data_IF_183046474281
#
_entry.id   IF_183046474281
#
_cell.length_a   1.000
_cell.length_b   1.000
_cell.length_c   1.000
_cell.angle_alpha   90.00
_cell.angle_beta   90.00
_cell.angle_gamma   90.00
#
_symmetry.space_group_name_H-M   'P 1'
#
loop_
_entity.id
_entity.type
_entity.pdbx_description
1 polymer ?
#
# COMPACT_ATOMS: atom_id res chain seq x y z
N UNK A 1 -52.57 24.29 -31.21
CA UNK A 1 -51.39 23.97 -29.96
C UNK A 1 -50.31 23.67 -31.54
N UNK A 2 -49.31 24.52 -31.87
CA UNK A 2 -48.41 24.28 -32.77
C UNK A 2 -47.10 23.13 -32.15
N UNK A 3 -46.83 22.08 -32.56
CA UNK A 3 -46.30 21.09 -32.53
C UNK A 3 -44.61 21.44 -32.30
N UNK A 4 -44.37 22.61 -33.08
CA UNK A 4 -43.02 23.20 -33.05
C UNK A 4 -42.88 23.40 -31.49
N UNK A 5 -43.64 24.71 -31.53
CA UNK A 5 -43.82 25.19 -29.58
C UNK A 5 -43.74 24.09 -28.67
N UNK A 6 -44.73 23.36 -28.96
CA UNK A 6 -44.51 22.30 -27.87
C UNK A 6 -42.89 21.60 -27.80
N UNK A 7 -42.34 21.31 -29.07
CA UNK A 7 -40.94 20.86 -28.86
C UNK A 7 -39.77 21.50 -28.52
N UNK A 8 -40.12 23.02 -29.38
CA UNK A 8 -38.87 24.15 -28.29
C UNK A 8 -38.85 23.96 -26.50
N UNK A 9 -40.76 23.85 -26.65
CA UNK A 9 -40.34 24.43 -24.73
C UNK A 9 -39.85 23.02 -23.63
N UNK A 10 -40.40 21.78 -24.32
CA UNK A 10 -39.56 20.28 -23.83
C UNK A 10 -38.24 20.27 -24.17
N UNK A 11 -37.78 20.78 -25.11
CA UNK A 11 -36.18 21.02 -25.53
C UNK A 11 -35.22 22.29 -24.47
N UNK A 12 -36.15 23.60 -24.17
CA UNK A 12 -35.89 24.30 -23.09
C UNK A 12 -36.04 24.04 -21.62
N UNK A 13 -36.81 23.03 -21.20
CA UNK A 13 -36.87 22.35 -19.95
C UNK A 13 -35.83 20.91 -19.73
N UNK A 14 -35.77 20.23 -20.83
CA UNK A 14 -34.36 18.98 -20.63
C UNK A 14 -33.07 19.64 -21.07
N UNK A 15 -32.91 20.87 -22.23
CA UNK A 15 -31.83 20.87 -22.38
C UNK A 15 -31.14 22.31 -20.88
N UNK A 16 -31.79 22.70 -20.06
CA UNK A 16 -31.39 23.34 -19.03
C UNK A 16 -30.66 22.82 -17.80
N UNK A 17 -30.58 21.58 -17.75
CA UNK A 17 -29.85 20.96 -17.14
C UNK A 17 -28.63 20.35 -17.50
N UNK A 18 -27.52 20.51 -18.33
CA UNK A 18 -26.96 20.08 -18.96
C UNK A 18 -25.23 20.99 -18.61
N UNK A 19 -25.71 22.07 -18.52
CA UNK A 19 -24.51 23.08 -18.22
C UNK A 19 -24.31 23.21 -16.51
N UNK A 20 -23.43 21.90 -15.77
CA UNK A 20 -23.33 21.55 -14.73
C UNK A 20 -23.35 20.02 -14.32
N UNK A 21 -23.59 19.35 -15.32
CA UNK A 21 -23.53 17.54 -15.26
C UNK A 21 -21.74 17.43 -15.39
N UNK A 22 -21.35 18.28 -15.93
CA UNK A 22 -19.55 17.64 -15.85
C UNK A 22 -19.31 18.12 -14.22
N UNK A 23 -19.70 19.19 -13.93
CA UNK A 23 -19.51 19.26 -12.05
C UNK A 23 -19.65 18.57 -11.10
N UNK A 24 -20.92 17.47 -11.92
CA UNK A 24 -22.05 16.27 -10.60
C UNK A 24 -21.20 14.83 -11.42
N UNK A 25 -20.00 15.28 -12.46
CA UNK A 25 -19.75 13.85 -12.92
C UNK A 25 -17.87 13.55 -12.71
N UNK A 26 -17.63 14.69 -12.25
CA UNK A 26 -16.06 14.60 -11.83
C UNK A 26 -15.81 13.81 -10.90
N UNK A 27 -16.61 13.28 -10.24
CA UNK A 27 -16.10 12.37 -8.78
C UNK A 27 -15.41 11.06 -8.93
N UNK A 28 -15.07 10.66 -10.68
CA UNK A 28 -13.97 9.76 -10.54
C UNK A 28 -13.11 9.93 -12.13
N UNK A 29 -11.90 11.24 -12.09
CA UNK A 29 -11.02 11.01 -12.62
C UNK A 29 -10.32 11.92 -12.71
N UNK A 30 -8.57 11.40 -12.18
CA UNK A 30 -7.77 12.22 -11.98
C UNK A 30 -7.42 13.49 -12.11
N UNK A 31 -7.42 14.46 -12.10
CA UNK A 31 -7.03 15.69 -12.39
C UNK A 31 -5.63 15.85 -12.60
N UNK A 32 -5.17 16.29 -13.94
CA UNK A 32 -3.85 16.55 -13.81
C UNK A 32 -3.93 18.16 -13.92
N UNK A 33 -2.54 18.70 -13.80
CA UNK A 33 -1.97 19.95 -13.26
C UNK A 33 -2.88 21.33 -12.84
N UNK A 34 -2.39 21.38 -11.53
CA UNK A 34 -2.18 22.43 -11.27
C UNK A 34 -3.55 23.95 -10.82
N UNK A 35 -3.25 23.82 -9.33
CA UNK A 35 -3.87 25.23 -8.41
C UNK A 35 -5.42 25.16 -7.92
N UNK A 36 -6.06 24.68 -7.01
CA UNK A 36 -6.10 25.22 -6.35
C UNK A 36 -6.75 24.21 -4.56
N UNK A 37 -6.29 24.72 -3.48
CA UNK A 37 -7.04 24.61 -2.62
C UNK A 37 -8.32 24.16 -2.32
N UNK A 38 -8.55 22.92 -2.47
CA UNK A 38 -10.05 22.76 -1.50
C UNK A 38 -10.05 21.19 -1.32
N UNK A 39 -8.99 20.94 -0.52
CA UNK A 39 -8.89 19.40 0.23
C UNK A 39 -9.83 19.56 1.18
N UNK A 40 -11.35 18.76 1.25
CA UNK A 40 -12.01 18.76 2.45
C UNK A 40 -11.29 17.24 3.24
N UNK A 41 -10.64 17.74 4.07
CA UNK A 41 -9.99 16.93 4.82
C UNK A 41 -8.90 15.63 4.75
N UNK A 42 -7.96 16.87 4.30
CA UNK A 42 -6.47 16.80 3.94
C UNK A 42 -6.01 16.02 6.04
N UNK A 43 -5.65 15.09 5.80
CA UNK A 43 -5.26 14.10 7.18
C UNK A 43 -3.77 14.46 6.77
N UNK A 44 -3.38 15.24 8.30
CA UNK A 44 -1.89 15.99 7.93
C UNK A 44 -1.03 14.51 8.65
N UNK A 45 -0.79 13.63 8.04
CA UNK A 45 0.15 12.40 7.98
C UNK A 45 1.36 13.41 7.64
N UNK A 46 2.75 12.41 8.26
CA UNK A 46 4.42 12.55 8.15
C UNK A 46 3.91 12.40 6.44
N UNK A 47 4.50 12.96 5.42
CA UNK A 47 4.88 12.81 4.14
C UNK A 47 6.11 12.28 4.00
N UNK A 48 5.91 11.19 3.18
CA UNK A 48 7.72 10.26 3.25
C UNK A 48 8.21 10.88 1.98
N UNK A 49 9.57 10.83 1.81
CA UNK A 49 9.95 11.54 0.70
C UNK A 49 10.42 10.46 -0.17
N UNK A 50 10.65 10.78 -1.42
CA UNK A 50 11.18 9.97 -2.44
C UNK A 50 11.99 8.97 -2.13
N UNK A 51 13.44 9.53 -1.26
CA UNK A 51 14.47 8.54 -0.80
C UNK A 51 13.93 7.91 0.32
N UNK A 52 12.85 8.24 0.92
CA UNK A 52 12.42 6.89 2.06
C UNK A 52 11.79 5.92 1.34
N UNK A 53 10.64 6.33 0.35
CA UNK A 53 10.19 5.38 -0.27
C UNK A 53 10.73 4.58 -0.83
N UNK A 54 11.99 5.19 -1.69
CA UNK A 54 13.03 4.11 -2.38
C UNK A 54 13.45 3.67 -1.23
N UNK A 55 14.14 3.65 -0.12
CA UNK A 55 14.66 2.27 0.80
C UNK A 55 13.52 1.64 1.27
N UNK A 56 12.12 2.18 1.70
CA UNK A 56 11.14 0.91 1.96
C UNK A 56 11.05 -0.10 0.87
N UNK A 57 11.22 0.47 -0.57
CA UNK A 57 11.34 -0.37 -1.79
C UNK A 57 12.25 -1.53 -1.35
N UNK A 58 13.47 -1.22 -1.27
CA UNK A 58 14.65 -2.34 -0.88
C UNK A 58 14.55 -2.94 -0.11
N UNK A 59 14.16 -2.25 1.21
CA UNK A 59 13.57 -3.31 2.59
C UNK A 59 12.75 -3.92 2.24
N UNK A 60 11.52 -3.93 1.99
CA UNK A 60 10.33 -4.79 0.85
C UNK A 60 11.06 -5.57 0.12
N UNK A 61 11.51 -5.34 -0.53
CA UNK A 61 12.31 -6.62 -2.05
C UNK A 61 13.27 -7.28 -0.79
N UNK A 62 13.87 -7.07 -0.23
CA UNK A 62 14.70 -8.17 0.67
C UNK A 62 13.64 -8.91 1.60
N UNK A 63 12.60 -8.43 1.79
CA UNK A 63 11.28 -9.81 2.63
C UNK A 63 11.11 -9.85 1.31
N UNK A 64 10.08 -9.77 0.43
CA UNK A 64 9.86 -10.61 -0.41
C UNK A 64 10.63 -10.43 -1.57
N UNK A 65 11.79 -10.79 -2.44
CA UNK A 65 12.82 -10.70 -3.58
C UNK A 65 11.82 -11.00 -4.60
N UNK A 66 12.27 -10.68 -5.82
CA UNK A 66 11.85 -11.43 -7.43
C UNK A 66 12.52 -12.63 -7.24
N UNK A 67 11.81 -13.70 -7.41
CA UNK A 67 12.11 -14.64 -8.03
C UNK A 67 11.45 -14.90 -9.35
N UNK A 68 10.61 -16.32 -9.28
CA UNK A 68 9.62 -16.50 -10.30
C UNK A 68 8.40 -15.68 -10.79
N UNK A 69 8.25 -14.67 -10.12
CA UNK A 69 7.39 -13.66 -9.44
C UNK A 69 7.79 -12.19 -9.48
N UNK A 70 7.88 -11.17 -9.51
CA UNK A 70 8.19 -10.02 -9.21
C UNK A 70 8.18 -9.61 -8.16
N UNK A 71 9.02 -8.88 -7.26
CA UNK A 71 9.34 -9.32 -5.83
C UNK A 71 8.15 -7.47 -5.34
N UNK A 72 8.44 -6.99 -4.18
CA UNK A 72 7.78 -6.30 -3.52
C UNK A 72 8.42 -4.98 -4.41
N UNK A 73 9.48 -4.43 -4.19
CA UNK A 73 9.57 -3.35 -5.17
C UNK A 73 9.09 -3.13 -6.29
N UNK A 74 8.55 -4.08 -6.72
CA UNK A 74 8.17 -3.83 -8.09
C UNK A 74 6.62 -3.39 -8.57
N UNK A 75 5.87 -4.69 -7.02
CA UNK A 75 4.80 -3.74 -6.77
C UNK A 75 4.69 -2.65 -5.81
N UNK A 76 5.72 -1.88 -5.90
CA UNK A 76 5.62 -0.01 -5.94
C UNK A 76 5.21 0.07 -4.07
N UNK A 77 5.81 -1.13 -3.01
CA UNK A 77 4.87 -1.41 -1.64
C UNK A 77 5.75 -0.49 -0.70
N UNK A 78 6.45 0.69 -1.23
CA UNK A 78 7.49 1.25 -0.23
C UNK A 78 6.22 2.92 -1.16
N UNK A 79 5.55 2.86 -2.23
CA UNK A 79 4.54 4.10 -1.97
C UNK A 79 3.50 3.63 -1.22
N UNK A 80 3.33 2.31 -1.10
CA UNK A 80 2.01 2.03 -0.77
C UNK A 80 1.99 2.09 0.84
N UNK A 81 2.99 2.04 1.05
CA UNK A 81 3.78 2.30 3.07
C UNK A 81 2.86 3.63 3.21
N UNK A 82 3.50 4.99 2.33
CA UNK A 82 3.64 6.18 2.56
C UNK A 82 2.09 6.63 2.35
N UNK A 83 1.38 6.17 1.89
CA UNK A 83 -0.08 6.53 1.69
C UNK A 83 -0.73 5.82 3.41
N UNK A 84 -0.66 4.52 3.55
CA UNK A 84 -1.01 3.57 4.56
C UNK A 84 -0.71 4.26 5.49
N UNK A 85 0.65 5.19 5.40
CA UNK A 85 0.80 5.53 6.91
C UNK A 85 0.16 6.95 7.39
N UNK A 86 0.32 8.16 6.13
CA UNK A 86 -0.37 8.55 6.21
C UNK A 86 -1.53 9.34 6.49
N UNK A 87 -2.82 7.72 5.95
CA UNK A 87 -4.04 7.89 5.53
C UNK A 87 -4.75 7.27 6.67
N UNK A 88 -3.90 6.14 6.83
CA UNK A 88 -4.52 4.98 8.08
C UNK A 88 -4.01 5.08 9.26
N UNK A 89 -3.02 5.33 9.77
CA UNK A 89 -1.94 5.53 11.45
C UNK A 89 -2.58 6.35 12.21
N UNK A 90 -2.37 6.16 13.43
CA UNK A 90 -2.81 7.19 14.19
C UNK A 90 -0.97 8.51 14.26
N UNK A 91 -1.08 9.35 14.90
CA UNK A 91 -0.39 10.30 15.12
C UNK A 91 1.10 9.55 15.60
N UNK A 92 0.90 8.89 16.89
CA UNK A 92 1.64 7.67 17.34
C UNK A 92 2.79 7.04 16.61
N UNK A 93 1.58 6.00 15.91
CA UNK A 93 2.05 5.20 14.73
C UNK A 93 2.70 5.71 13.80
N UNK A 94 2.45 6.88 13.48
CA UNK A 94 2.99 7.65 11.98
C UNK A 94 4.60 7.79 12.38
N UNK A 95 4.81 8.65 13.82
CA UNK A 95 5.57 8.92 14.68
C UNK A 95 6.90 7.22 14.47
N UNK A 96 5.96 6.60 14.74
CA UNK A 96 6.96 5.18 15.56
C UNK A 96 7.06 4.73 14.22
N UNK A 97 6.86 4.38 12.86
CA UNK A 97 7.13 4.37 11.47
C UNK A 97 8.62 5.28 11.07
N UNK A 98 8.02 6.58 11.16
CA UNK A 98 8.91 7.58 10.78
C UNK A 98 10.62 6.99 11.32
N UNK A 99 10.43 7.17 12.49
CA UNK A 99 11.51 6.56 13.28
C UNK A 99 12.04 5.21 13.39
N UNK A 100 11.43 4.50 12.80
CA UNK A 100 11.90 3.27 12.52
C UNK A 100 12.73 2.96 11.43
N UNK A 101 12.41 4.28 9.95
CA UNK A 101 13.31 3.95 9.23
C UNK A 101 14.56 4.09 9.73
N UNK A 102 15.48 5.09 10.24
CA UNK A 102 16.22 5.76 11.17
C UNK A 102 16.80 4.44 12.02
N UNK A 103 16.13 3.94 12.35
CA UNK A 103 16.23 2.61 14.07
C UNK A 103 16.64 1.74 13.09
N UNK A 104 16.38 1.25 11.98
CA UNK A 104 16.64 0.29 10.75
C UNK A 104 17.83 0.71 9.93
N UNK A 105 18.19 1.69 9.50
CA UNK A 105 19.75 2.15 10.07
C UNK A 105 20.87 2.09 11.25
N UNK A 106 20.41 2.23 11.76
CA UNK A 106 21.46 2.37 13.28
C UNK A 106 21.41 0.98 13.24
N UNK A 107 20.36 0.27 13.26
CA UNK A 107 20.60 -1.67 13.43
C UNK A 107 21.76 -1.57 12.34
N UNK A 108 21.74 -1.81 10.91
CA UNK A 108 22.07 -2.16 9.53
C UNK A 108 23.90 -1.86 10.41
N UNK A 109 23.89 -0.40 10.73
CA UNK A 109 25.17 0.57 10.78
C UNK A 109 25.84 -0.56 12.33
N UNK A 110 24.91 -0.95 12.97
CA UNK A 110 25.67 -1.86 14.11
C UNK A 110 26.27 -3.40 14.44
N UNK A 111 25.16 -3.91 13.44
CA UNK A 111 25.25 -5.29 12.44
C UNK A 111 26.80 -5.32 11.88
N UNK A 112 26.49 -4.56 10.42
CA UNK A 112 27.48 -4.66 9.48
C UNK A 112 28.54 -3.55 9.75
N UNK A 113 28.32 -2.25 10.17
CA UNK A 113 29.97 -1.46 9.98
C UNK A 113 28.83 0.03 8.90
N UNK A 114 27.72 -0.59 8.34
CA UNK A 114 27.44 0.09 7.18
C UNK A 114 26.00 0.08 6.53
N UNK A 115 25.46 1.13 6.07
CA UNK A 115 24.31 1.47 5.21
C UNK A 115 23.25 0.26 5.00
N UNK A 116 22.15 0.04 5.44
CA UNK A 116 21.43 -1.17 4.97
C UNK A 116 21.55 -1.27 3.01
N UNK A 117 21.62 -0.18 2.54
CA UNK A 117 21.47 -0.07 1.27
C UNK A 117 22.78 -0.42 0.66
N UNK A 118 24.08 -0.09 1.45
CA UNK A 118 25.56 -0.49 1.35
C UNK A 118 25.80 -2.22 1.31
N UNK A 119 24.39 -2.59 2.84
CA UNK A 119 25.03 -4.04 2.79
C UNK A 119 24.61 -5.18 1.52
N UNK A 120 25.12 -6.09 1.23
CA UNK A 120 25.15 -7.18 0.26
C UNK A 120 23.54 -7.81 0.41
N UNK A 121 23.31 -8.50 -0.28
CA UNK A 121 22.12 -9.76 -0.08
C UNK A 121 21.79 -10.46 1.22
N UNK A 122 22.62 -11.08 1.41
CA UNK A 122 23.06 -11.73 2.53
C UNK A 122 23.12 -11.14 3.83
N UNK A 123 23.65 -9.90 3.86
CA UNK A 123 23.87 -9.31 4.97
C UNK A 123 22.32 -8.28 5.18
N UNK A 124 22.07 -7.98 4.13
CA UNK A 124 20.36 -7.48 4.41
C UNK A 124 19.54 -8.67 5.34
N UNK A 125 19.31 -9.82 4.65
CA UNK A 125 18.63 -11.31 4.90
C UNK A 125 18.74 -11.08 6.45
N UNK A 126 20.25 -11.02 6.62
CA UNK A 126 20.69 -11.30 8.50
C UNK A 126 19.89 -10.43 9.07
N UNK A 127 19.86 -9.22 8.91
CA UNK A 127 19.96 -7.88 9.79
C UNK A 127 18.22 -8.26 9.56
N UNK A 128 17.41 -8.16 8.56
CA UNK A 128 15.94 -8.26 8.65
C UNK A 128 15.60 -9.56 9.59
N UNK A 129 16.13 -10.67 9.53
CA UNK A 129 15.87 -12.13 10.18
C UNK A 129 16.23 -11.78 11.65
N UNK A 130 17.05 -10.92 12.26
CA UNK A 130 17.84 -10.33 13.38
C UNK A 130 16.29 -9.46 13.67
N UNK A 131 16.35 -8.89 13.18
CA UNK A 131 15.28 -7.43 13.36
C UNK A 131 13.54 -8.36 13.75
N UNK A 132 13.02 -9.34 12.66
CA UNK A 132 12.07 -10.39 13.07
C UNK A 132 12.24 -10.82 14.48
N UNK A 133 13.46 -12.05 14.16
CA UNK A 133 13.49 -12.08 16.08
C UNK A 133 13.28 -11.37 17.31
N UNK A 134 13.58 -10.27 16.56
CA UNK A 134 13.52 -9.00 18.31
C UNK A 134 12.09 -8.85 18.16
N UNK A 135 11.33 -8.18 16.81
CA UNK A 135 10.05 -7.71 17.43
C UNK A 135 9.02 -8.98 17.39
N UNK A 136 9.19 -10.43 17.31
CA UNK A 136 8.43 -11.36 17.72
C UNK A 136 8.86 -11.44 19.40
N UNK A 137 9.82 -11.64 19.97
CA UNK A 137 10.63 -11.47 20.80
C UNK A 137 9.76 -10.26 21.96
N UNK A 138 9.64 -9.43 21.53
CA UNK A 138 8.78 -8.04 21.89
C UNK A 138 7.15 -8.05 22.12
N UNK A 139 6.84 -9.15 20.66
CA UNK A 139 5.61 -8.73 20.77
C UNK A 139 5.02 -10.16 21.67
N UNK A 140 5.53 -11.47 22.12
CA UNK A 140 5.02 -12.02 22.99
C UNK A 140 5.22 -11.09 24.61
N UNK A 141 6.10 -10.64 25.12
CA UNK A 141 6.05 -9.82 26.24
C UNK A 141 5.22 -8.60 26.72
N UNK A 142 4.99 -7.98 25.23
CA UNK A 142 4.40 -6.27 25.25
C UNK A 142 2.64 -6.24 25.52
N UNK A 143 2.53 -5.16 26.76
CA UNK A 143 1.09 -5.05 26.63
C UNK A 143 0.41 -4.21 26.05
N UNK A 144 -0.66 -3.89 26.30
CA UNK A 144 -1.60 -3.50 24.86
C UNK A 144 -1.28 -1.76 24.79
N UNK A 145 -0.60 -1.58 25.91
CA UNK A 145 -0.91 0.31 26.33
C UNK A 145 0.68 0.41 25.49
N UNK A 146 1.56 -0.36 25.63
CA UNK A 146 3.67 -0.15 24.81
C UNK A 146 2.89 -0.07 22.97
N UNK A 147 3.82 1.09 22.61
CA UNK A 147 3.80 1.14 20.91
C UNK A 147 4.09 -0.05 20.68
N UNK A 148 3.73 -0.43 19.29
CA UNK A 148 3.90 -1.63 18.24
C UNK A 148 6.09 -1.56 17.88
N UNK A 149 6.32 -2.94 17.65
CA UNK A 149 7.35 -2.49 16.78
C UNK A 149 8.00 -1.77 15.72
N UNK A 150 8.56 -0.98 15.49
CA UNK A 150 8.76 -0.45 13.77
C UNK A 150 8.65 -1.47 13.06
N UNK A 151 9.56 -2.64 12.68
CA UNK A 151 9.87 -3.37 12.12
C UNK A 151 8.55 -4.08 12.03
N UNK A 152 7.78 -4.55 12.50
CA UNK A 152 6.39 -4.98 12.99
C UNK A 152 5.43 -4.57 11.61
N UNK A 153 5.40 -3.80 11.93
CA UNK A 153 4.85 -2.38 10.84
C UNK A 153 5.09 -2.73 9.68
N UNK A 154 6.75 -2.20 9.62
CA UNK A 154 7.43 -2.23 8.19
C UNK A 154 6.75 -3.70 7.37
N UNK A 155 7.05 -4.62 8.26
CA UNK A 155 6.75 -6.07 7.64
C UNK A 155 4.71 -6.63 7.65
N UNK A 156 4.35 -6.12 8.24
CA UNK A 156 2.88 -6.00 7.54
C UNK A 156 2.72 -5.21 6.62
N UNK A 157 2.71 -4.09 6.37
CA UNK A 157 2.19 -3.16 5.59
C UNK A 157 3.41 -4.10 4.27
N UNK A 158 4.22 -4.33 4.23
CA UNK A 158 4.99 -5.00 3.57
C UNK A 158 4.31 -6.07 2.71
N UNK A 159 3.59 -6.82 3.68
CA UNK A 159 2.84 -8.24 3.28
C UNK A 159 1.71 -7.74 2.62
N UNK A 160 0.85 -6.85 3.29
CA UNK A 160 -0.54 -6.33 3.04
C UNK A 160 -0.47 -5.26 1.98
N UNK A 161 0.72 -4.70 1.21
CA UNK A 161 0.43 -3.88 -0.27
C UNK A 161 1.21 -4.90 -1.11
N UNK A 162 1.87 -5.95 -0.39
CA UNK A 162 2.48 -7.06 -1.83
C UNK A 162 1.39 -7.71 -2.60
N UNK A 163 0.56 -8.45 -1.48
CA UNK A 163 -0.49 -9.60 -1.21
C UNK A 163 -1.69 -8.87 -2.19
N UNK A 164 -2.03 -7.56 -1.38
CA UNK A 164 -3.26 -6.85 -2.42
C UNK A 164 -2.52 -6.06 -3.35
N UNK A 165 -1.33 -5.70 -4.25
CA UNK A 165 -0.84 -5.75 -5.52
C UNK A 165 -1.42 -6.54 -6.79
N UNK A 166 -1.63 -6.77 -7.72
CA UNK A 166 -2.01 -6.45 -9.26
C UNK A 166 -0.95 -7.84 -8.77
N UNK A 167 0.44 -7.51 -8.64
CA UNK A 167 1.52 -8.38 -8.50
C UNK A 167 1.46 -9.52 -8.20
N UNK A 168 1.25 -9.46 -6.42
CA UNK A 168 1.00 -10.11 -5.58
C UNK A 168 -0.28 -10.71 -5.55
N UNK A 169 -1.70 -10.34 -5.79
CA UNK A 169 -2.64 -11.04 -6.56
C UNK A 169 -2.89 -12.00 -7.60
N UNK A 170 -2.61 -11.46 -8.40
CA UNK A 170 -2.75 -12.34 -9.91
C UNK A 170 -1.57 -12.97 -10.39
N UNK A 171 -0.43 -12.67 -9.84
CA UNK A 171 1.05 -13.72 -10.08
C UNK A 171 1.35 -14.40 -9.27
N UNK A 172 1.60 -14.07 -7.73
CA UNK A 172 2.02 -15.24 -6.85
C UNK A 172 0.93 -15.44 -6.67
N UNK A 173 0.09 -14.75 -6.56
CA UNK A 173 -1.33 -15.99 -5.96
C UNK A 173 -2.05 -16.31 -7.05
N UNK A 174 -3.25 -17.08 -6.61
CA UNK A 174 -4.15 -17.79 -7.62
C UNK A 174 -5.43 -16.94 -7.13
N UNK A 175 -5.52 -15.78 -8.81
CA UNK A 175 -6.73 -14.98 -9.06
C UNK A 175 -7.94 -15.86 -9.42
N UNK A 176 -8.84 -15.88 -8.50
CA UNK A 176 -10.20 -15.59 -9.86
C UNK A 176 -11.15 -14.88 -9.42
N UNK A 177 -11.47 -14.14 -10.66
CA UNK A 177 -12.24 -12.54 -10.38
C UNK A 177 -13.59 -13.53 -10.40
N UNK A 178 -14.34 -14.85 -10.68
CA UNK A 178 -15.50 -14.93 -10.54
C UNK A 178 -15.20 -16.44 -10.08
N UNK A 179 -15.31 -17.01 -8.76
CA UNK A 179 -15.24 -17.66 -8.47
C UNK A 179 -16.67 -19.01 -8.37
N UNK A 180 -17.59 -18.78 -8.72
CA UNK A 180 -18.47 -19.32 -9.11
C UNK A 180 -19.40 -19.92 -8.09
N UNK A 181 -19.62 -21.42 -8.23
CA UNK A 181 -20.35 -22.29 -6.90
C UNK A 181 -18.97 -22.40 -5.93
N UNK A 182 -19.32 -22.46 -4.50
CA UNK A 182 -18.04 -22.97 -3.39
C UNK A 182 -18.04 -24.02 -3.04
N UNK A 183 -16.68 -24.62 -3.89
CA UNK A 183 -16.42 -26.05 -3.67
C UNK A 183 -15.13 -26.24 -2.62
N UNK A 184 -15.83 -26.64 -0.77
CA UNK A 184 -15.48 -27.28 0.02
C UNK A 184 -13.97 -27.94 -0.31
N UNK A 185 -13.68 -28.80 -1.41
CA UNK A 185 -12.38 -29.44 -1.37
C UNK A 185 -11.87 -29.36 -2.68
N UNK A 186 -10.80 -28.83 -3.20
CA UNK A 186 -10.26 -28.78 -4.04
C UNK A 186 -8.50 -29.32 -3.73
N UNK A 187 -8.57 -30.35 -4.98
CA UNK A 187 -7.20 -30.90 -4.99
C UNK A 187 -5.88 -30.14 -4.69
N UNK A 188 -5.15 -30.75 -3.53
CA UNK A 188 -4.35 -29.27 -3.65
C UNK A 188 -2.77 -30.09 -3.68
N UNK A 189 -1.71 -29.61 -4.83
CA UNK A 189 -0.80 -30.26 -5.06
C UNK A 189 0.94 -29.59 -4.23
N UNK A 190 1.59 -30.48 -3.92
CA UNK A 190 2.64 -29.70 -2.88
C UNK A 190 2.79 -28.66 -4.18
N UNK A 191 3.28 -27.22 -3.49
CA UNK A 191 3.78 -26.17 -4.09
C UNK A 191 2.94 -25.83 -5.22
N UNK A 192 1.58 -25.91 -4.98
CA UNK A 192 0.00 -24.68 -5.40
C UNK A 192 0.32 -23.44 -4.57
N UNK A 193 0.50 -22.58 -5.59
CA UNK A 193 -0.12 -20.99 -4.71
C UNK A 193 -1.05 -21.58 -4.04
N UNK A 194 -1.15 -20.36 -2.82
CA UNK A 194 -2.49 -19.60 -2.64
C UNK A 194 -3.09 -19.45 -3.05
N UNK A 195 -4.84 -19.07 -2.96
CA UNK A 195 -5.89 -18.31 -3.56
C UNK A 195 -5.48 -16.88 -2.68
N UNK A 196 -5.74 -15.83 -3.89
CA UNK A 196 -5.72 -14.53 -3.73
C UNK A 196 -7.77 -14.51 -3.21
N UNK A 197 -7.50 -14.29 -1.82
CA UNK A 197 -8.53 -14.54 -1.20
C UNK A 197 -8.88 -12.82 -1.39
N UNK A 198 -10.10 -12.50 -1.72
CA UNK A 198 -10.90 -10.96 -1.27
C UNK A 198 -11.48 -10.68 -0.34
#
# INVERSE_FOLDING_TARGET
MNRRDALARVALLMGGAVIGGDYFLTGCSPASSDKEKTQAGAKTGPTLDAKQIAYLDEVSDTIIPTTHTPGAKAAKVGSFMAVMVRDCYKPQDQEIFTKGLTQLEDASQKMNGKGFLACDAAQRKALLTALDTEQKNYGKTKTPEQPNHYFRMIKELTLLGYFTSEIGATQALRYLPVPGKYEGSVPYKKGDRAWATT
#
